data_IF_614977691162
#
_entry.id   IF_614977691162
#
_cell.length_a   1.000
_cell.length_b   1.000
_cell.length_c   1.000
_cell.angle_alpha   90.00
_cell.angle_beta   90.00
_cell.angle_gamma   90.00
#
_symmetry.space_group_name_H-M   'P 1'
#
loop_
_entity.id
_entity.type
_entity.pdbx_description
1 polymer ?
#
# COMPACT_ATOMS: atom_id res chain seq x y z
N UNK A 1 30.72 -7.44 4.99
CA UNK A 1 29.61 -6.53 4.14
C UNK A 1 28.26 -6.10 5.28
N UNK A 2 28.77 -4.39 5.03
CA UNK A 2 27.06 -3.90 5.99
C UNK A 2 25.59 -3.69 5.34
N UNK A 3 25.03 -4.98 6.39
CA UNK A 3 24.12 -4.76 6.03
C UNK A 3 23.13 -3.64 5.94
N UNK A 4 22.82 -3.14 4.51
CA UNK A 4 21.72 -1.97 4.57
C UNK A 4 20.26 -2.48 4.72
N UNK A 5 20.02 -2.87 6.12
CA UNK A 5 19.05 -3.14 6.67
C UNK A 5 17.46 -1.73 6.36
N UNK A 6 18.17 -1.32 5.90
CA UNK A 6 17.17 0.26 5.74
C UNK A 6 16.41 0.50 4.51
N UNK A 7 15.81 -0.60 3.63
CA UNK A 7 15.17 -1.08 2.38
C UNK A 7 13.93 -1.99 2.80
N UNK A 8 14.23 -2.65 4.08
CA UNK A 8 13.38 -4.14 4.25
C UNK A 8 12.13 -3.56 4.03
N UNK A 9 11.08 -2.20 4.61
CA UNK A 9 9.51 -1.94 4.52
C UNK A 9 9.48 -1.61 3.13
N UNK A 10 10.23 -1.17 2.26
CA UNK A 10 10.57 -0.81 0.53
C UNK A 10 10.19 -2.31 -0.14
N UNK A 11 11.17 -3.23 0.32
CA UNK A 11 11.28 -4.33 -0.58
C UNK A 11 9.94 -5.00 -0.29
N UNK A 12 9.57 -5.15 1.15
CA UNK A 12 7.88 -5.61 1.32
C UNK A 12 6.82 -5.37 0.66
N UNK A 13 6.93 -3.85 0.84
CA UNK A 13 5.92 -2.75 -0.21
C UNK A 13 5.68 -3.28 -1.55
N UNK A 14 6.79 -2.95 -2.36
CA UNK A 14 7.31 -3.55 -3.50
C UNK A 14 6.32 -4.66 -4.17
N UNK A 15 7.34 -6.26 -3.05
CA UNK A 15 6.65 -7.39 -2.93
C UNK A 15 5.06 -7.42 -3.45
N UNK A 16 4.58 -7.16 -2.25
CA UNK A 16 3.06 -7.71 -2.15
C UNK A 16 2.39 -6.43 -2.61
N UNK A 17 2.64 -5.25 -3.08
CA UNK A 17 1.99 -4.55 -3.80
C UNK A 17 1.95 -5.17 -5.26
N UNK A 18 3.02 -5.85 -5.96
CA UNK A 18 3.34 -6.87 -7.09
C UNK A 18 2.43 -7.54 -7.10
N UNK A 19 1.97 -8.25 -5.82
CA UNK A 19 1.36 -9.40 -5.60
C UNK A 19 -0.06 -9.27 -5.82
N UNK A 20 -0.75 -7.70 -5.43
CA UNK A 20 -2.31 -7.80 -5.39
C UNK A 20 -2.66 -7.19 -6.49
N UNK A 21 -1.52 -6.40 -7.18
CA UNK A 21 -1.46 -5.30 -8.69
C UNK A 21 -1.29 -6.67 -9.34
N UNK A 22 -0.95 -7.65 -9.44
CA UNK A 22 -0.32 -8.33 -10.98
C UNK A 22 0.35 -7.86 -11.25
N UNK A 23 1.32 -6.61 -10.95
CA UNK A 23 2.33 -5.46 -11.62
C UNK A 23 3.58 -6.50 -11.77
N UNK A 24 4.00 -5.84 -13.10
CA UNK A 24 5.27 -6.12 -13.53
C UNK A 24 6.49 -4.96 -12.88
N UNK A 25 7.70 -5.78 -12.49
CA UNK A 25 8.61 -4.67 -11.68
C UNK A 25 8.97 -3.33 -12.29
N UNK A 26 8.50 -3.13 -13.23
CA UNK A 26 8.50 -2.03 -14.26
C UNK A 26 7.48 -1.06 -13.65
N UNK A 27 6.16 -1.38 -13.76
CA UNK A 27 5.07 -0.19 -13.60
C UNK A 27 5.43 -0.24 -12.32
N UNK A 28 6.04 -0.92 -11.26
CA UNK A 28 5.99 -0.70 -9.73
C UNK A 28 7.03 0.40 -9.76
N UNK A 29 7.62 0.04 -10.24
CA UNK A 29 8.65 1.39 -10.66
C UNK A 29 8.52 2.64 -10.79
N UNK A 30 7.59 2.55 -11.58
CA UNK A 30 6.97 4.29 -12.16
C UNK A 30 6.04 4.96 -11.32
N UNK A 31 5.25 3.59 -10.19
CA UNK A 31 4.11 4.25 -9.27
C UNK A 31 4.86 5.97 -8.74
N UNK A 32 3.79 7.02 -8.44
CA UNK A 32 4.12 7.94 -7.79
C UNK A 32 2.95 8.10 -6.93
N UNK A 33 3.12 9.03 -5.64
CA UNK A 33 2.81 9.08 -4.56
C UNK A 33 0.64 10.01 -5.25
N UNK A 34 1.55 10.87 -6.35
CA UNK A 34 0.03 11.72 -6.66
C UNK A 34 -0.91 10.01 -7.73
N UNK A 35 -0.36 9.15 -7.75
CA UNK A 35 -0.99 8.20 -8.09
C UNK A 35 -2.04 7.10 -7.65
N UNK A 36 -1.56 7.20 -5.90
CA UNK A 36 -2.10 6.43 -5.04
C UNK A 36 -3.31 7.20 -4.45
N UNK A 37 -4.43 6.50 -3.92
CA UNK A 37 -5.72 7.22 -3.67
C UNK A 37 -6.66 6.03 -3.13
N UNK A 38 -7.68 6.04 -2.01
CA UNK A 38 -8.47 5.30 -2.01
C UNK A 38 -9.66 5.57 -2.30
N UNK A 39 -10.71 4.81 -2.46
CA UNK A 39 -12.24 4.82 -2.94
C UNK A 39 -12.99 3.69 -2.11
N UNK A 40 -14.14 4.21 -1.88
CA UNK A 40 -15.30 3.47 -0.87
C UNK A 40 -16.00 1.86 -1.70
N UNK A 41 -15.71 0.99 -1.73
CA UNK A 41 -16.15 0.05 -2.66
C UNK A 41 -17.99 -0.24 -1.70
N UNK A 42 -18.62 -0.40 -2.63
CA UNK A 42 -20.25 -0.46 -1.89
C UNK A 42 -20.58 -2.07 -1.96
N UNK A 43 -21.49 -2.53 -1.29
CA UNK A 43 -21.49 -3.60 -1.24
C UNK A 43 -20.53 -5.26 -0.94
N UNK A 44 -19.67 -4.77 -0.24
CA UNK A 44 -18.63 -5.86 -0.19
C UNK A 44 -18.51 -6.40 1.41
N UNK A 45 -19.38 -6.51 2.18
CA UNK A 45 -19.60 -6.90 3.16
C UNK A 45 -20.25 -5.96 4.42
N UNK A 46 -19.91 -6.03 5.80
CA UNK A 46 -20.82 -5.83 6.85
C UNK A 46 -19.69 -4.43 7.20
N UNK A 47 -18.52 -4.49 6.85
CA UNK A 47 -17.75 -3.30 7.20
C UNK A 47 -16.86 -2.57 5.71
N UNK A 48 -17.03 -1.17 6.03
CA UNK A 48 -16.40 -0.41 4.95
C UNK A 48 -15.27 -0.73 4.36
N UNK A 49 -15.18 -1.05 2.95
CA UNK A 49 -14.03 -1.37 2.25
C UNK A 49 -13.61 -0.19 1.60
N UNK A 50 -12.41 0.02 1.88
CA UNK A 50 -11.90 0.76 1.17
C UNK A 50 -10.05 0.30 0.25
N UNK A 51 -10.05 0.23 -0.13
CA UNK A 51 -8.97 -0.46 -1.31
C UNK A 51 -7.72 0.87 -1.36
N UNK A 52 -6.86 0.19 -1.67
CA UNK A 52 -5.57 0.93 -2.42
C UNK A 52 -5.84 0.84 -3.72
N UNK A 53 -5.88 2.16 -4.24
CA UNK A 53 -6.05 1.97 -5.78
C UNK A 53 -4.83 3.03 -6.33
N UNK A 54 -4.33 2.50 -7.31
CA UNK A 54 -3.00 2.98 -7.91
C UNK A 54 -3.70 3.37 -9.66
N UNK A 55 -3.42 4.65 -10.31
CA UNK A 55 -3.60 5.15 -11.23
C UNK A 55 -2.28 4.68 -12.35
N UNK A 56 -2.55 4.08 -12.89
CA UNK A 56 -1.12 3.94 -13.71
C UNK A 56 -1.57 4.23 -15.18
N UNK A 57 -0.38 5.18 -15.88
CA UNK A 57 -0.25 5.65 -17.53
C UNK A 57 0.86 5.08 -18.09
N UNK A 58 1.86 4.53 -17.54
CA UNK A 58 3.28 4.06 -18.03
C UNK A 58 3.38 2.26 -18.09
N UNK A 59 3.58 1.78 -18.83
CA UNK A 59 4.02 0.76 -18.88
C UNK A 59 4.29 0.00 -19.94
N UNK A 60 5.46 -1.32 -19.94
CA UNK A 60 5.42 -1.85 -21.98
C UNK A 60 4.50 -2.21 -23.05
N UNK A 61 2.98 -2.09 -22.34
CA UNK A 61 2.23 -2.64 -22.70
C UNK A 61 0.95 -1.14 -23.22
N UNK A 62 1.17 -0.41 -22.65
CA UNK A 62 0.56 0.88 -22.72
C UNK A 62 1.08 2.23 -23.17
N UNK A 63 1.37 2.36 -24.57
CA UNK A 63 2.04 2.93 -25.16
C UNK A 63 1.86 4.27 -25.56
N UNK A 64 0.56 4.43 -25.09
CA UNK A 64 -0.35 5.79 -25.75
C UNK A 64 -0.77 6.43 -24.35
N UNK A 65 -0.43 5.94 -22.98
CA UNK A 65 -0.31 6.51 -21.84
C UNK A 65 -2.19 6.28 -21.29
N UNK A 66 -2.67 5.37 -21.59
CA UNK A 66 -4.00 5.50 -21.19
C UNK A 66 -4.27 4.95 -19.83
N UNK A 67 -5.36 6.15 -18.95
CA UNK A 67 -5.26 5.63 -18.03
C UNK A 67 -5.77 4.47 -17.59
N UNK A 68 -5.30 3.43 -16.66
CA UNK A 68 -5.41 1.95 -15.81
C UNK A 68 -5.43 1.77 -14.76
N UNK A 69 -6.18 1.37 -13.80
CA UNK A 69 -6.14 0.83 -12.57
C UNK A 69 -6.00 -0.44 -12.21
N UNK A 70 -5.02 -0.12 -11.32
CA UNK A 70 -4.98 -1.59 -9.57
C UNK A 70 -5.05 -0.95 -8.89
N UNK A 71 -5.76 -1.89 -8.16
CA UNK A 71 -6.66 -2.12 -6.94
C UNK A 71 -5.63 -3.00 -5.82
N UNK A 72 -5.87 -3.04 -4.39
CA UNK A 72 -5.22 -4.30 -3.56
C UNK A 72 -6.81 -3.82 -2.51
N UNK A 73 -7.43 -4.74 -1.80
CA UNK A 73 -8.53 -4.86 -0.49
C UNK A 73 -6.88 -5.18 0.51
N UNK A 74 -7.19 -4.88 1.84
CA UNK A 74 -6.72 -5.30 2.95
C UNK A 74 -7.00 -6.69 2.72
N UNK A 75 -6.05 -7.22 3.07
CA UNK A 75 -6.06 -8.32 3.51
C UNK A 75 -6.60 -9.32 4.53
N UNK A 76 -7.27 -10.72 4.61
CA UNK A 76 -7.50 -11.06 6.03
C UNK A 76 -6.39 -11.49 6.95
N UNK A 77 -5.27 -11.71 6.02
CA UNK A 77 -4.17 -11.90 7.17
C UNK A 77 -3.09 -10.69 6.93
N UNK A 78 -2.73 -10.40 7.60
CA UNK A 78 -2.31 -8.89 8.19
C UNK A 78 -0.96 -8.90 7.04
N UNK A 79 0.21 -9.62 7.74
CA UNK A 79 1.34 -9.83 7.42
C UNK A 79 1.37 -9.73 5.77
N UNK A 80 0.67 -10.24 5.20
CA UNK A 80 0.65 -10.25 3.76
C UNK A 80 -0.14 -9.29 2.89
N UNK A 81 -0.35 -8.29 3.99
CA UNK A 81 -1.83 -7.13 3.42
C UNK A 81 -0.67 -5.86 2.62
N UNK A 82 -1.00 -5.69 1.39
CA UNK A 82 -0.46 -4.87 0.74
C UNK A 82 -0.58 -3.29 1.03
N UNK A 83 -1.87 -2.54 1.83
CA UNK A 83 -1.97 -1.39 2.29
C UNK A 83 -1.01 -1.38 3.69
N UNK A 84 -0.75 -2.60 4.45
CA UNK A 84 -0.41 -2.61 5.58
C UNK A 84 1.69 -2.46 5.05
N UNK A 85 1.31 -2.80 4.06
CA UNK A 85 3.35 -2.95 3.50
C UNK A 85 3.48 -1.59 3.09
N UNK A 86 2.62 -0.94 2.25
CA UNK A 86 2.73 0.55 2.02
C UNK A 86 2.59 1.56 3.30
N UNK A 87 2.15 1.15 3.82
CA UNK A 87 1.70 2.07 5.15
C UNK A 87 2.99 2.19 5.94
N UNK A 88 3.35 0.78 6.46
CA UNK A 88 4.74 0.85 7.07
C UNK A 88 6.03 1.48 6.26
N UNK A 89 6.18 1.14 5.31
CA UNK A 89 7.16 1.67 4.24
C UNK A 89 6.95 3.27 4.33
N UNK A 90 5.67 3.83 4.09
CA UNK A 90 5.64 5.08 4.55
C UNK A 90 6.17 5.84 6.11
N UNK A 91 6.01 5.18 6.82
CA UNK A 91 6.25 5.15 7.98
C UNK A 91 8.23 4.97 8.17
N UNK A 92 9.17 4.55 7.97
CA UNK A 92 10.02 4.00 7.48
C UNK A 92 11.08 4.94 7.50
N UNK A 93 10.28 5.61 5.88
CA UNK A 93 11.12 7.25 5.77
C UNK A 93 10.30 8.01 6.39
N UNK A 94 9.97 7.94 7.41
CA UNK A 94 9.06 8.85 8.16
C UNK A 94 8.67 9.92 6.83
N UNK A 95 7.93 9.86 5.61
CA UNK A 95 7.75 10.70 4.87
C UNK A 95 8.72 12.19 5.12
N UNK A 96 9.66 12.06 5.75
CA UNK A 96 10.31 13.21 5.66
C UNK A 96 11.52 13.44 5.01
N UNK A 97 10.80 15.48 4.65
CA UNK A 97 10.12 16.09 4.76
C UNK A 97 9.13 15.68 4.63
N UNK A 98 7.89 15.74 5.37
CA UNK A 98 6.57 15.00 4.69
C UNK A 98 6.25 15.94 3.22
N UNK A 99 5.61 15.43 2.12
CA UNK A 99 5.72 15.95 1.06
C UNK A 99 5.04 17.09 1.05
N UNK A 100 5.66 18.38 0.53
CA UNK A 100 4.88 19.10 0.33
C UNK A 100 3.59 19.44 -0.78
N UNK A 101 2.32 19.20 -0.80
CA UNK A 101 1.39 18.68 -1.50
C UNK A 101 0.30 19.71 -1.93
N UNK A 102 1.19 20.98 -1.57
CA UNK A 102 0.50 22.21 -1.99
C UNK A 102 0.72 22.76 -3.30
N UNK A 103 1.96 22.32 -4.19
CA UNK A 103 1.80 22.16 -5.40
C UNK A 103 2.53 20.71 -6.01
N UNK A 104 2.13 20.92 -7.45
CA UNK A 104 2.56 19.45 -8.28
C UNK A 104 4.03 19.07 -8.28
N UNK A 105 4.99 20.38 -8.69
CA UNK A 105 6.38 20.10 -8.83
C UNK A 105 6.61 19.79 -7.65
N UNK A 106 6.59 20.19 -6.16
CA UNK A 106 7.16 19.76 -5.11
C UNK A 106 7.09 18.45 -4.22
N UNK A 107 5.81 17.79 -5.36
CA UNK A 107 6.09 16.08 -4.60
C UNK A 107 5.26 15.25 -5.49
N UNK A 108 4.67 15.35 -7.09
CA UNK A 108 4.12 14.64 -8.12
C UNK A 108 5.69 13.44 -8.73
N UNK A 109 6.70 13.94 -8.52
CA UNK A 109 7.88 13.20 -9.22
C UNK A 109 8.32 12.11 -8.07
N UNK A 110 7.73 12.15 -6.61
CA UNK A 110 8.18 11.01 -5.91
C UNK A 110 7.74 9.74 -5.91
N UNK A 111 8.39 8.79 -6.03
CA UNK A 111 7.91 7.09 -6.31
C UNK A 111 7.77 6.65 -5.11
N UNK A 112 7.10 5.61 -5.14
CA UNK A 112 6.57 4.61 -3.85
C UNK A 112 7.42 3.96 -3.52
N UNK A 113 8.11 3.33 -4.63
CA UNK A 113 9.69 2.54 -4.18
C UNK A 113 10.59 3.17 -4.97
N UNK A 114 11.64 3.75 -3.67
CA UNK A 114 12.63 4.10 -4.58
C UNK A 114 14.01 3.77 -4.59
N UNK A 115 15.11 4.40 -4.90
CA UNK A 115 16.75 3.79 -4.49
C UNK A 115 17.15 4.49 -3.86
N UNK A 116 18.34 5.15 -4.76
CA UNK A 116 19.04 6.08 -3.50
C UNK A 116 18.23 7.45 -4.01
N UNK A 117 17.56 7.69 -4.92
CA UNK A 117 16.82 9.14 -5.01
C UNK A 117 14.99 8.96 -5.60
N UNK A 118 14.36 9.61 -4.50
CA UNK A 118 13.35 9.58 -4.44
C UNK A 118 12.23 9.88 -5.65
N UNK A 119 12.84 10.97 -5.96
CA UNK A 119 12.02 11.68 -7.36
C UNK A 119 12.64 10.82 -9.20
N UNK A 120 13.62 10.28 -8.76
CA UNK A 120 13.90 9.08 -9.99
C UNK A 120 13.19 7.92 -10.08
N UNK A 121 13.01 6.97 -10.72
CA UNK A 121 12.75 5.54 -11.00
C UNK A 121 14.37 4.77 -10.67
N UNK A 122 13.88 3.72 -9.83
CA UNK A 122 14.65 2.46 -9.30
C UNK A 122 15.43 2.39 -10.26
N UNK A 123 16.52 1.85 -10.60
CA UNK A 123 16.99 1.36 -11.50
C UNK A 123 16.49 -0.35 -11.83
N UNK A 124 16.11 -0.61 -12.68
CA UNK A 124 16.05 -2.25 -12.98
C UNK A 124 16.98 -3.24 -12.28
N UNK A 125 18.30 -3.30 -12.19
CA UNK A 125 19.12 -4.18 -11.81
C UNK A 125 19.13 -3.79 -10.32
N UNK A 126 18.98 -2.72 -9.25
CA UNK A 126 18.77 -2.51 -8.14
C UNK A 126 17.20 -3.27 -7.85
N UNK A 127 16.60 -3.01 -8.31
CA UNK A 127 15.17 -3.57 -8.04
C UNK A 127 15.13 -5.56 -8.01
N UNK A 128 15.85 -6.09 -9.37
CA UNK A 128 16.22 -7.19 -9.27
C UNK A 128 17.19 -7.53 -8.33
N UNK A 129 17.72 -6.67 -7.73
CA UNK A 129 19.06 -7.09 -7.06
C UNK A 129 18.37 -7.86 -5.17
N UNK A 130 17.70 -6.62 -5.23
CA UNK A 130 16.64 -6.54 -3.95
C UNK A 130 15.53 -7.56 -3.62
N UNK A 131 14.86 -7.86 -5.22
CA UNK A 131 14.00 -8.95 -4.81
C UNK A 131 14.85 -10.76 -4.65
N UNK A 132 15.94 -10.34 -5.49
CA UNK A 132 17.22 -12.00 -5.33
C UNK A 132 16.98 -12.09 -4.12
N UNK A 133 17.97 -10.83 -3.38
CA UNK A 133 18.41 -10.82 -1.78
C UNK A 133 17.06 -11.65 -1.15
N UNK A 134 15.88 -10.97 -1.22
CA UNK A 134 14.86 -11.67 -0.66
C UNK A 134 14.62 -13.51 -0.49
N UNK A 135 14.13 -13.28 -1.79
CA UNK A 135 14.07 -14.58 -2.57
C UNK A 135 15.51 -16.02 -2.01
N UNK A 136 16.64 -15.40 -2.33
CA UNK A 136 17.30 -16.25 -1.53
C UNK A 136 17.51 -16.26 -0.27
N UNK A 137 16.83 -15.44 0.56
CA UNK A 137 16.74 -15.43 2.00
C UNK A 137 15.64 -15.96 2.72
N UNK A 138 14.55 -16.76 1.42
CA UNK A 138 13.62 -17.75 1.85
C UNK A 138 13.88 -18.93 1.22
N UNK A 139 15.42 -19.11 0.38
CA UNK A 139 15.41 -20.48 -0.72
C UNK A 139 14.89 -20.84 -1.48
N UNK A 140 14.27 -19.49 -1.96
CA UNK A 140 13.46 -19.57 -3.36
C UNK A 140 14.37 -19.69 -4.71
N UNK A 141 14.01 -20.56 -5.46
CA UNK A 141 14.82 -20.63 -6.98
C UNK A 141 13.91 -19.85 -8.11
N UNK A 142 14.04 -18.80 -8.42
CA UNK A 142 13.52 -18.20 -9.16
C UNK A 142 14.20 -17.96 -10.91
N UNK A 143 13.53 -17.99 -11.92
CA UNK A 143 14.06 -17.65 -13.44
C UNK A 143 13.50 -16.69 -14.17
N UNK A 144 12.92 -15.86 -13.07
CA UNK A 144 11.53 -14.59 -13.41
C UNK A 144 11.13 -13.95 -12.56
N UNK A 145 12.47 -13.25 -11.95
CA UNK A 145 12.61 -12.74 -10.49
C UNK A 145 11.85 -10.97 -10.77
N UNK A 146 11.83 -10.63 -11.45
CA UNK A 146 11.02 -8.93 -11.17
C UNK A 146 9.32 -9.22 -11.80
N UNK A 147 9.02 -10.44 -12.43
CA UNK A 147 7.52 -10.09 -13.04
C UNK A 147 7.58 -11.74 -12.30
N UNK A 148 7.97 -12.33 -11.00
CA UNK A 148 7.08 -13.59 -10.43
C UNK A 148 6.31 -13.18 -9.83
N UNK A 149 5.99 -12.01 -9.14
CA UNK A 149 4.57 -11.76 -8.25
C UNK A 149 3.81 -11.57 -8.94
N UNK A 150 3.58 -11.62 -10.80
CA UNK A 150 2.12 -11.12 -11.62
C UNK A 150 2.19 -12.57 -12.43
N UNK A 151 3.08 -13.46 -11.81
CA UNK A 151 2.61 -15.02 -12.56
C UNK A 151 2.20 -15.66 -11.16
N UNK A 152 2.55 -15.51 -10.12
CA UNK A 152 2.33 -16.22 -8.94
C UNK A 152 1.07 -15.78 -8.36
N UNK A 153 0.78 -13.94 -8.46
CA UNK A 153 -0.30 -14.02 -8.28
C UNK A 153 -1.90 -14.42 -8.85
N UNK A 154 -1.57 -14.88 -10.08
CA UNK A 154 -2.57 -14.96 -11.33
C UNK A 154 -2.70 -16.22 -10.79
N UNK A 155 -1.97 -17.05 -10.61
CA UNK A 155 -1.70 -18.76 -9.63
C UNK A 155 -2.76 -18.58 -8.60
N UNK A 156 -2.39 -17.64 -7.80
CA UNK A 156 -3.33 -17.52 -6.68
C UNK A 156 -4.22 -17.22 -6.66
N UNK A 157 -4.95 -16.19 -7.37
CA UNK A 157 -6.04 -15.81 -7.74
C UNK A 157 -6.92 -16.76 -8.51
N UNK A 158 -6.17 -17.57 -9.35
CA UNK A 158 -7.27 -18.89 -10.10
C UNK A 158 -7.53 -19.56 -8.64
N UNK A 159 -6.28 -20.46 -7.77
CA UNK A 159 -6.67 -20.89 -6.94
C UNK A 159 -7.73 -20.81 -5.85
N UNK A 160 -7.55 -19.30 -5.50
CA UNK A 160 -8.96 -18.92 -4.76
C UNK A 160 -10.51 -18.94 -5.76
N UNK A 161 -10.62 -19.25 -6.59
CA UNK A 161 -11.87 -19.02 -7.40
C UNK A 161 -12.05 -17.87 -8.34
N UNK A 162 -10.94 -17.07 -8.78
CA UNK A 162 -11.78 -16.21 -9.62
C UNK A 162 -11.47 -16.78 -11.24
N UNK A 163 -11.81 -15.86 -12.09
CA UNK A 163 -11.80 -16.62 -13.30
C UNK A 163 -11.34 -15.36 -13.84
N UNK A 164 -10.39 -16.49 -15.21
CA UNK A 164 -9.77 -15.67 -16.27
C UNK A 164 -9.46 -14.43 -16.17
N UNK A 165 -10.78 -13.97 -16.85
CA UNK A 165 -11.64 -12.88 -17.50
C UNK A 165 -11.32 -11.89 -16.25
N UNK A 166 -11.59 -12.25 -14.57
CA UNK A 166 -11.16 -11.20 -14.17
C UNK A 166 -9.64 -10.91 -13.50
N UNK A 167 -8.85 -12.02 -13.49
CA UNK A 167 -7.91 -12.28 -13.65
C UNK A 167 -6.18 -11.10 -15.04
N UNK A 168 -7.28 -11.39 -15.87
CA UNK A 168 -6.58 -10.79 -17.28
C UNK A 168 -6.80 -9.97 -17.27
N UNK A 169 -8.11 -8.83 -16.46
CA UNK A 169 -8.42 -7.28 -16.12
C UNK A 169 -7.87 -6.67 -15.31
N UNK A 170 -7.32 -7.75 -14.15
CA UNK A 170 -6.39 -7.29 -12.85
C UNK A 170 -5.40 -7.36 -13.78
N UNK A 171 -4.66 -7.76 -14.27
CA UNK A 171 -3.24 -7.65 -14.73
C UNK A 171 -3.33 -6.71 -15.71
N UNK A 172 -4.23 -6.46 -16.62
CA UNK A 172 -4.24 -5.57 -17.78
C UNK A 172 -3.82 -6.62 -18.42
N UNK A 173 -3.63 -7.48 -18.74
CA UNK A 173 -3.74 -8.28 -20.29
C UNK A 173 -4.65 -8.08 -21.15
N UNK A 174 -4.20 -7.90 -22.33
CA UNK A 174 -4.79 -7.59 -24.05
C UNK A 174 -6.41 -6.67 -23.91
N UNK A 175 -6.22 -5.61 -22.72
CA UNK A 175 -6.87 -4.94 -22.83
C UNK A 175 -8.00 -4.61 -24.25
N UNK A 176 -9.20 -4.47 -23.74
CA UNK A 176 -10.31 -4.53 -24.87
C UNK A 176 -10.57 -2.80 -24.59
N UNK A 177 -11.56 -2.35 -25.95
CA UNK A 177 -12.20 -1.46 -25.59
C UNK A 177 -13.13 -1.49 -24.87
N UNK A 178 -13.86 -2.41 -24.23
CA UNK A 178 -15.10 -2.47 -23.45
C UNK A 178 -14.44 -2.42 -22.38
N UNK A 179 -13.27 -2.71 -22.00
CA UNK A 179 -13.09 -2.11 -20.76
C UNK A 179 -12.55 -0.78 -20.10
N UNK A 180 -12.35 -0.06 -21.46
CA UNK A 180 -11.77 1.30 -20.77
C UNK A 180 -12.55 2.44 -21.73
N UNK A 181 -14.00 2.08 -22.02
CA UNK A 181 -14.75 2.58 -22.34
C UNK A 181 -15.98 2.59 -21.35
N UNK A 182 -16.28 1.26 -21.38
CA UNK A 182 -17.73 1.04 -20.34
C UNK A 182 -17.76 0.47 -18.88
N UNK A 183 -16.35 -0.01 -18.38
CA UNK A 183 -16.49 -1.00 -16.66
C UNK A 183 -15.31 0.03 -16.36
N UNK A 184 -16.29 -0.34 -15.11
CA UNK A 184 -15.14 0.00 -13.79
C UNK A 184 -14.33 -0.68 -14.00
N UNK A 185 -12.90 0.10 -13.96
CA UNK A 185 -11.30 -0.97 -14.05
C UNK A 185 -11.16 -1.75 -13.13
N UNK A 186 -11.96 -1.54 -11.98
CA UNK A 186 -11.97 -2.59 -10.40
C UNK A 186 -12.39 -4.08 -10.55
N UNK A 187 -11.86 -5.33 -10.97
CA UNK A 187 -12.22 -6.83 -11.42
C UNK A 187 -12.38 -7.02 -9.20
N UNK A 188 -13.23 -6.98 -8.91
CA UNK A 188 -13.28 -7.04 -7.81
C UNK A 188 -13.40 -8.56 -6.72
N UNK A 189 -13.90 -9.41 -7.69
CA UNK A 189 -13.70 -10.86 -7.75
C UNK A 189 -12.12 -11.43 -7.64
N UNK A 190 -11.43 -10.81 -8.48
CA UNK A 190 -9.50 -11.09 -8.60
C UNK A 190 -9.57 -10.01 -6.86
N UNK A 191 -9.18 -8.93 -7.31
CA UNK A 191 -9.03 -8.56 -5.39
C UNK A 191 -9.31 -8.56 -4.44
N UNK A 192 -10.62 -9.54 -4.35
CA UNK A 192 -11.24 -10.47 -2.93
C UNK A 192 -10.56 -11.21 -2.74
N UNK A 193 -10.00 -12.44 -4.06
CA UNK A 193 -9.02 -13.33 -3.83
C UNK A 193 -8.14 -13.18 -3.78
N UNK A 194 -7.55 -11.90 -3.90
CA UNK A 194 -5.82 -12.00 -3.88
C UNK A 194 -5.92 -11.55 -2.44
N UNK A 195 -6.85 -10.79 -1.79
CA UNK A 195 -7.11 -10.82 -0.51
C UNK A 195 -7.68 -11.51 1.12
N UNK A 196 -7.88 -12.52 0.07
CA UNK A 196 -8.30 -13.72 1.02
C UNK A 196 -9.59 -14.19 1.14
N UNK A 197 -10.39 -13.24 0.77
CA UNK A 197 -12.25 -13.48 0.36
C UNK A 197 -12.62 -14.39 -0.68
N UNK A 198 -13.61 -14.91 -0.21
CA UNK A 198 -14.60 -15.31 -1.03
C UNK A 198 -14.73 -14.63 -2.40
N UNK A 199 -14.85 -15.18 -3.71
CA UNK A 199 -15.42 -13.96 -4.68
C UNK A 199 -16.39 -13.56 -4.69
N UNK A 200 -17.63 -13.98 -4.15
CA UNK A 200 -18.88 -13.80 -3.83
C UNK A 200 -18.69 -12.41 -2.97
N UNK A 201 -19.40 -11.44 -3.61
CA UNK A 201 -19.46 -10.16 -2.76
C UNK A 201 -20.35 -10.45 -1.45
N UNK A 202 -20.57 -9.45 -0.96
CA UNK A 202 -20.76 -9.33 0.66
C UNK A 202 -20.17 -10.07 1.95
N UNK A 203 -18.86 -10.53 1.42
CA UNK A 203 -17.89 -11.25 2.81
C UNK A 203 -16.31 -10.51 3.25
N UNK A 204 -16.97 -9.46 2.90
CA UNK A 204 -16.09 -8.92 3.17
C UNK A 204 -15.71 -7.98 4.58
N UNK A 205 -15.13 -8.42 5.83
CA UNK A 205 -14.77 -8.32 7.07
C UNK A 205 -13.85 -8.84 7.61
N UNK A 206 -13.05 -8.17 8.38
CA UNK A 206 -11.82 -8.37 8.96
C UNK A 206 -12.47 -7.91 10.78
N UNK A 207 -11.73 -9.21 11.48
CA UNK A 207 -11.83 -9.15 13.21
C UNK A 207 -11.35 -8.21 13.39
N UNK A 208 -9.58 -7.61 13.04
CA UNK A 208 -9.10 -6.60 13.59
C UNK A 208 -9.63 -5.08 13.38
N UNK A 209 -10.39 -5.24 12.45
CA UNK A 209 -11.31 -3.40 12.37
C UNK A 209 -12.36 -3.48 13.61
N UNK A 210 -12.55 -4.07 14.18
CA UNK A 210 -13.25 -4.53 15.35
C UNK A 210 -12.22 -3.42 16.62
N UNK A 211 -11.65 -3.46 16.20
CA UNK A 211 -10.31 -2.54 17.09
C UNK A 211 -10.54 -1.41 16.74
N UNK A 212 -10.97 0.02 17.33
CA UNK A 212 -10.80 0.91 16.42
C UNK A 212 -9.98 2.06 17.70
N UNK A 213 -8.64 2.28 17.30
CA UNK A 213 -8.11 2.98 17.84
C UNK A 213 -8.47 4.70 18.12
N UNK A 214 -7.86 5.10 19.48
CA UNK A 214 -8.38 6.38 19.54
C UNK A 214 -8.01 7.38 18.36
N UNK A 215 -8.92 8.97 18.10
CA UNK A 215 -8.39 9.56 17.06
C UNK A 215 -6.75 10.44 17.47
N UNK A 216 -6.67 10.89 18.83
CA UNK A 216 -5.23 11.03 18.96
C UNK A 216 -4.36 9.85 18.70
N UNK A 217 -4.54 8.67 18.89
CA UNK A 217 -3.48 7.54 18.76
C UNK A 217 -3.05 7.50 17.43
N UNK A 218 -4.72 7.44 15.86
CA UNK A 218 -4.47 7.84 14.73
C UNK A 218 -3.26 8.68 14.47
N UNK A 219 -3.73 10.45 14.90
CA UNK A 219 -3.17 11.11 14.80
C UNK A 219 -1.07 11.20 14.90
N UNK A 220 -0.96 10.29 15.76
CA UNK A 220 0.95 9.94 15.62
C UNK A 220 1.40 9.32 14.55
N UNK A 221 0.55 9.13 13.74
CA UNK A 221 0.59 7.97 12.20
C UNK A 221 0.50 9.21 10.87
N UNK A 222 1.57 9.68 10.56
CA UNK A 222 1.33 11.05 9.69
C UNK A 222 0.84 12.24 10.42
N UNK A 223 1.38 13.01 11.20
CA UNK A 223 0.66 14.17 11.61
C UNK A 223 0.26 14.78 10.98
N UNK A 224 1.39 15.40 10.14
CA UNK A 224 1.41 16.56 9.29
C UNK A 224 -0.17 16.29 8.21
N UNK A 225 -0.96 15.17 7.98
CA UNK A 225 -1.96 15.23 7.19
C UNK A 225 -3.34 16.38 7.47
N UNK A 226 -3.46 16.65 8.54
CA UNK A 226 -4.45 17.76 9.06
C UNK A 226 -3.76 19.13 8.05
N UNK A 227 -2.84 19.71 8.63
CA UNK A 227 -2.03 20.72 8.47
C UNK A 227 -2.36 20.87 6.93
N UNK A 228 -1.70 19.47 5.93
CA UNK A 228 -1.92 19.82 4.48
C UNK A 228 -3.22 19.64 4.34
N UNK A 229 -4.33 18.85 4.89
CA UNK A 229 -5.69 19.68 4.12
C UNK A 229 -6.10 20.84 4.28
N UNK A 230 -5.50 21.63 5.16
CA UNK A 230 -6.20 22.98 5.87
C UNK A 230 -5.54 24.16 4.69
N UNK A 231 -4.09 23.48 4.14
CA UNK A 231 -3.42 24.27 3.03
C UNK A 231 -4.22 23.87 2.03
N UNK A 232 -4.46 22.84 1.22
CA UNK A 232 -4.98 22.70 -0.32
C UNK A 232 -6.25 23.00 0.13
N UNK A 233 -7.00 23.39 1.02
CA UNK A 233 -8.68 23.96 1.12
C UNK A 233 -8.29 25.34 0.92
N UNK A 234 -6.87 25.68 2.21
CA UNK A 234 -6.81 27.41 1.60
C UNK A 234 -6.65 28.10 0.25
N UNK A 235 -6.00 26.90 -0.82
CA UNK A 235 -5.23 27.39 -1.81
C UNK A 235 -6.44 27.78 -3.17
N UNK A 236 -6.50 28.64 -3.56
CA UNK A 236 -7.38 28.74 -4.66
C UNK A 236 -7.19 27.93 -6.03
N UNK A 237 -6.58 26.91 -5.84
CA UNK A 237 -5.59 25.86 -7.06
C UNK A 237 -6.26 24.75 -6.37
N UNK A 238 -7.73 23.45 -7.19
CA UNK A 238 -7.79 22.34 -6.89
C UNK A 238 -7.05 21.79 -7.12
N UNK A 239 -6.28 20.63 -5.67
CA UNK A 239 -5.52 19.78 -6.07
C UNK A 239 -6.14 18.72 -5.92
N UNK A 240 -6.58 17.76 -6.57
CA UNK A 240 -7.52 16.57 -6.44
C UNK A 240 -6.88 15.27 -5.84
N UNK A 241 -5.83 15.28 -6.38
CA UNK A 241 -4.74 14.03 -6.49
C UNK A 241 -4.36 14.16 -5.01
N UNK A 242 -3.95 15.76 -4.43
CA UNK A 242 -2.82 15.85 -2.83
C UNK A 242 -4.79 15.72 -2.20
N UNK A 243 -5.64 15.83 -2.17
CA UNK A 243 -7.06 15.42 -1.71
C UNK A 243 -6.65 14.06 -1.25
N UNK A 244 -7.06 13.22 -2.69
CA UNK A 244 -7.39 11.92 -3.03
C UNK A 244 -6.54 10.95 -1.72
N UNK A 245 -4.99 11.57 -1.84
CA UNK A 245 -3.54 11.07 -1.57
C UNK A 245 -3.92 11.40 0.14
N UNK A 246 -3.58 12.54 0.63
CA UNK A 246 -4.13 12.63 2.20
C UNK A 246 -5.01 11.83 3.04
N UNK A 247 -6.29 11.47 2.07
CA UNK A 247 -7.61 10.94 2.33
C UNK A 247 -6.93 9.30 2.27
N UNK A 248 -6.19 8.50 1.57
CA UNK A 248 -5.67 7.78 1.64
C UNK A 248 -4.45 7.57 2.79
N UNK A 249 -4.07 8.17 2.99
CA UNK A 249 -3.49 8.18 4.28
C UNK A 249 -3.99 8.29 5.93
N UNK A 250 -5.21 8.94 5.77
CA UNK A 250 -5.94 8.60 6.34
C UNK A 250 -6.12 7.45 6.61
N UNK A 251 -6.80 6.85 5.72
CA UNK A 251 -7.39 5.03 6.02
C UNK A 251 -5.87 4.05 5.95
N UNK A 252 -4.81 4.57 5.90
CA UNK A 252 -3.83 3.65 5.97
C UNK A 252 -3.10 3.99 7.09
N UNK A 253 -3.31 4.64 8.14
CA UNK A 253 -3.15 5.20 9.55
C UNK A 253 -4.13 4.46 10.32
N UNK A 254 -5.61 4.47 9.99
CA UNK A 254 -6.46 3.49 10.70
C UNK A 254 -6.01 1.93 10.53
N UNK A 255 -5.39 1.51 9.44
CA UNK A 255 -4.95 0.55 9.36
C UNK A 255 -3.67 -0.09 10.01
N UNK A 256 -2.55 0.59 10.24
CA UNK A 256 -1.66 0.68 10.95
C UNK A 256 -1.68 0.74 12.25
N UNK A 257 -2.22 1.52 12.92
CA UNK A 257 -2.51 1.73 14.87
C UNK A 257 -3.73 0.42 14.86
N UNK A 258 -4.58 -0.22 13.85
CA UNK A 258 -5.42 -1.21 14.47
C UNK A 258 -4.60 -2.50 14.24
N UNK A 259 -3.54 -2.31 13.13
CA UNK A 259 -2.80 -3.56 13.09
C UNK A 259 -1.63 -3.72 14.72
N UNK A 260 -1.27 -2.29 14.64
CA UNK A 260 -0.36 -2.40 15.97
C UNK A 260 -0.95 -3.35 17.39
N UNK A 261 -2.55 -2.44 17.54
CA UNK A 261 -3.30 -2.64 19.08
C UNK A 261 -3.64 -4.19 19.17
N UNK A 262 -3.54 -5.03 17.43
CA UNK A 262 -3.73 -6.32 17.54
C UNK A 262 -2.55 -7.34 17.59
N UNK A 263 -1.56 -6.75 17.25
CA UNK A 263 -0.63 -7.62 16.87
C UNK A 263 -0.09 -7.98 18.13
N UNK A 264 -0.28 -7.15 19.47
CA UNK A 264 0.49 -7.03 20.81
C UNK A 264 -0.42 -8.80 21.27
N UNK A 265 -1.01 -9.35 20.71
CA UNK A 265 -1.47 -10.71 20.71
C UNK A 265 -0.21 -11.80 20.52
N UNK A 266 0.25 -12.10 21.42
CA UNK A 266 1.74 -12.79 21.08
C UNK A 266 0.92 -14.03 20.14
N UNK A 267 0.95 -13.88 19.27
CA UNK A 267 1.23 -15.30 18.46
C UNK A 267 1.29 -15.08 16.57
N UNK A 268 2.38 -14.70 16.54
CA UNK A 268 3.30 -14.61 14.97
C UNK A 268 4.83 -15.03 14.92
N UNK A 269 5.27 -15.51 15.53
CA UNK A 269 7.17 -15.19 15.16
C UNK A 269 7.37 -15.06 14.15
N UNK A 270 7.73 -14.08 13.54
CA UNK A 270 8.53 -13.45 12.39
C UNK A 270 8.57 -12.17 12.16
N UNK A 271 8.94 -11.24 13.23
CA UNK A 271 9.39 -9.48 13.56
C UNK A 271 9.90 -9.30 14.11
N UNK A 272 11.63 -9.78 14.12
CA UNK A 272 12.48 -9.06 14.56
C UNK A 272 12.89 -7.42 14.49
N UNK A 273 12.45 -7.38 13.33
CA UNK A 273 13.19 -5.71 12.46
C UNK A 273 11.60 -4.39 12.91
N UNK A 274 10.55 -5.17 12.39
CA UNK A 274 9.01 -4.27 12.00
C UNK A 274 8.34 -4.00 13.33
N UNK A 275 8.17 -5.07 14.12
CA UNK A 275 7.53 -4.73 15.74
C UNK A 275 8.29 -3.80 16.28
N UNK A 276 9.47 -4.19 16.55
CA UNK A 276 10.21 -3.15 17.31
C UNK A 276 10.42 -1.63 17.14
N UNK A 277 10.56 -1.58 16.42
CA UNK A 277 10.61 0.05 15.44
C UNK A 277 8.43 0.76 15.01
N UNK A 278 7.97 -0.27 15.11
CA UNK A 278 6.92 0.13 14.92
C UNK A 278 6.51 0.49 16.71
N UNK A 279 6.13 -0.39 17.61
CA UNK A 279 6.27 -0.76 18.65
C UNK A 279 7.56 0.41 19.44
N UNK A 280 8.63 0.97 19.43
CA UNK A 280 9.31 1.85 19.86
C UNK A 280 8.96 3.12 19.19
N UNK A 281 8.52 3.12 18.17
CA UNK A 281 7.63 4.69 17.84
C UNK A 281 6.52 5.11 18.91
N UNK A 282 5.87 3.87 19.09
CA UNK A 282 4.07 3.73 19.55
C UNK A 282 4.27 3.94 21.23
N UNK A 283 5.80 3.12 21.54
CA UNK A 283 6.11 3.26 23.24
C UNK A 283 6.98 4.52 23.34
N UNK A 284 7.45 4.91 22.44
CA UNK A 284 8.23 6.44 22.91
C UNK A 284 7.12 7.43 22.67
N UNK A 285 5.97 7.55 21.86
CA UNK A 285 4.63 8.14 22.00
C UNK A 285 3.47 7.88 23.19
N UNK A 286 3.80 6.53 23.43
CA UNK A 286 3.18 6.03 24.88
C UNK A 286 3.81 6.78 26.16
N UNK A 287 4.83 6.69 26.35
CA UNK A 287 5.75 7.41 27.82
C UNK A 287 5.55 9.01 27.49
N UNK A 288 5.48 9.60 26.43
CA UNK A 288 5.19 10.99 25.42
C UNK A 288 3.94 10.98 26.17
N UNK A 289 2.89 10.25 26.23
CA UNK A 289 1.54 10.39 26.57
C UNK A 289 1.21 10.16 27.81
N UNK A 290 1.95 9.29 28.66
CA UNK A 290 1.90 8.85 30.14
C UNK A 290 2.35 10.40 30.89
N UNK A 291 3.18 11.11 30.20
CA UNK A 291 3.62 12.14 31.28
C UNK A 291 2.69 13.31 30.92
N UNK A 292 2.34 13.55 29.72
CA UNK A 292 1.26 14.37 29.36
C UNK A 292 0.22 13.83 30.37
N UNK A 293 -0.63 13.11 30.97
CA UNK A 293 -1.34 12.34 31.37
C UNK A 293 -1.22 12.66 33.00
N UNK A 294 0.05 12.14 33.47
CA UNK A 294 0.62 12.40 34.88
C UNK A 294 0.38 14.03 35.20
N UNK A 295 0.92 14.83 34.53
CA UNK A 295 0.79 16.27 34.27
C UNK A 295 -0.87 17.34 34.13
N UNK A 296 -1.60 16.40 33.99
CA UNK A 296 -2.82 16.61 33.56
C UNK A 296 -3.93 16.50 34.59
N UNK A 297 -3.00 15.22 35.71
CA UNK A 297 -3.42 14.92 36.56
C UNK A 297 -2.71 15.44 38.09
N UNK A 298 -2.09 16.10 38.25
CA UNK A 298 -1.25 17.02 39.25
C UNK A 298 -1.37 18.89 38.67
#
# INVERSE_FOLDING_TARGET
MSDNDGDALCDRADFFLGHALLARGETRRFIELPDMLSLELPDEGPQLCTPLVILMNRGKTNQHGRIEYGAALRCKTELICPLNAVACHFLEIDLEPFPDVSCRKTWYDIRLINGSNTTKDMLYNTQLNRIKRASDACGIDSTVWTHANRGSGAKLAETYGSSEEQIRRLGRWNATRMEGCYLTCLPKKAMRALAGFPTKGGSYWLHRSCVVPSYELQRLVFPDVEKSEELIAASDKTEIAAGAFLKMLKHMRKEVTTTAATMVTPALHTLDSVVPQLAAVLMENFEALSGKIDALAA
#
